data_IF_705789695692
#
_entry.id   IF_705789695692
#
_cell.length_a   1.000
_cell.length_b   1.000
_cell.length_c   1.000
_cell.angle_alpha   90.00
_cell.angle_beta   90.00
_cell.angle_gamma   90.00
#
_symmetry.space_group_name_H-M   'P 1'
#
loop_
_entity.id
_entity.type
_entity.pdbx_description
1 polymer ?
#
# COMPACT_ATOMS: atom_id res chain seq x y z
N UNK A 1 -1.86 -3.31 21.92
CA UNK A 1 -1.28 -4.53 22.27
C UNK A 1 -0.27 -4.04 20.75
N UNK A 2 0.96 -3.91 21.21
CA UNK A 2 1.39 -4.27 19.19
C UNK A 2 1.71 -5.41 19.11
N UNK A 3 1.10 -6.72 18.34
CA UNK A 3 1.73 -7.79 17.85
C UNK A 3 3.02 -7.12 16.88
N UNK A 4 4.15 -7.12 17.28
CA UNK A 4 5.45 -7.02 16.83
C UNK A 4 5.83 -8.33 16.53
N UNK A 5 5.19 -9.09 15.59
CA UNK A 5 5.78 -10.82 14.83
C UNK A 5 6.69 -10.00 14.11
N UNK A 6 8.04 -10.39 15.22
CA UNK A 6 9.40 -10.05 14.14
C UNK A 6 9.34 -11.14 12.73
N UNK A 7 9.59 -10.50 12.20
CA UNK A 7 9.81 -11.10 10.47
C UNK A 7 11.22 -12.34 10.49
N UNK A 8 10.67 -13.57 10.59
CA UNK A 8 11.59 -14.92 10.69
C UNK A 8 12.80 -13.97 9.50
N UNK A 9 13.79 -14.76 10.25
CA UNK A 9 15.10 -14.44 9.15
C UNK A 9 15.23 -14.89 7.47
N UNK A 10 14.08 -16.07 7.46
CA UNK A 10 14.36 -16.69 5.96
C UNK A 10 13.31 -15.20 5.08
N UNK A 11 12.36 -14.80 5.71
CA UNK A 11 12.43 -13.67 4.93
C UNK A 11 12.48 -12.31 4.86
N UNK A 12 13.36 -12.22 5.95
CA UNK A 12 14.19 -10.81 5.79
C UNK A 12 15.21 -11.16 4.84
N UNK A 13 16.27 -12.50 4.31
CA UNK A 13 16.96 -12.49 3.35
C UNK A 13 16.43 -13.20 2.03
N UNK A 14 15.12 -13.48 2.22
CA UNK A 14 14.13 -13.20 0.56
C UNK A 14 13.72 -11.74 0.15
N UNK A 15 14.00 -10.88 0.52
CA UNK A 15 13.56 -9.70 0.70
C UNK A 15 11.82 -9.25 0.59
N UNK A 16 11.13 -10.50 1.46
CA UNK A 16 9.94 -10.32 1.21
C UNK A 16 9.05 -9.57 2.86
N UNK A 17 10.32 -9.28 3.09
CA UNK A 17 9.61 -7.81 4.25
C UNK A 17 11.56 -6.93 4.23
N UNK A 18 11.04 -5.54 3.77
CA UNK A 18 12.11 -4.69 4.34
C UNK A 18 11.89 -3.60 4.95
N UNK A 19 12.87 -3.72 6.05
CA UNK A 19 12.72 -2.58 6.99
C UNK A 19 12.97 -1.28 6.82
N UNK A 20 11.85 -0.37 6.88
CA UNK A 20 11.70 1.03 6.46
C UNK A 20 11.11 2.39 7.41
N UNK A 21 12.04 3.37 7.67
CA UNK A 21 11.23 4.27 8.52
C UNK A 21 10.05 5.59 7.56
N UNK A 22 9.24 4.71 7.90
CA UNK A 22 7.99 5.62 7.31
C UNK A 22 7.78 7.30 8.43
N UNK A 23 7.80 7.87 7.96
CA UNK A 23 7.62 9.51 8.01
C UNK A 23 5.86 9.51 8.01
N UNK A 24 4.76 9.13 8.52
CA UNK A 24 3.51 9.26 8.18
C UNK A 24 2.65 10.89 8.70
N UNK A 25 3.75 11.58 9.21
CA UNK A 25 3.42 12.76 9.83
C UNK A 25 4.63 13.39 9.75
N UNK A 26 5.04 15.01 9.46
CA UNK A 26 5.26 16.14 9.39
C UNK A 26 6.17 16.43 10.89
N UNK A 27 5.39 15.97 11.63
CA UNK A 27 5.82 16.68 12.94
C UNK A 27 5.83 15.36 14.10
N UNK A 28 6.24 14.17 13.42
CA UNK A 28 6.36 12.96 14.22
C UNK A 28 8.23 12.11 13.66
N UNK A 29 8.76 11.41 14.75
CA UNK A 29 9.79 10.76 13.78
C UNK A 29 9.23 9.87 12.93
N UNK A 30 10.10 9.72 11.73
CA UNK A 30 9.54 8.54 11.39
C UNK A 30 10.19 6.77 12.03
N UNK A 31 8.75 6.39 12.30
CA UNK A 31 8.42 4.99 12.62
C UNK A 31 9.53 3.90 12.13
N UNK A 32 9.84 2.79 12.50
CA UNK A 32 10.58 1.66 12.55
C UNK A 32 9.26 0.14 11.82
N UNK A 33 9.71 0.49 10.84
CA UNK A 33 8.21 -0.52 10.34
C UNK A 33 8.92 -1.48 9.11
N UNK A 34 8.15 -2.51 9.48
CA UNK A 34 8.34 -4.01 8.26
C UNK A 34 6.98 -3.97 7.30
N UNK A 35 7.78 -3.38 6.37
CA UNK A 35 7.01 -3.60 4.74
C UNK A 35 7.50 -5.04 3.89
N UNK A 36 6.22 -5.46 3.73
CA UNK A 36 6.04 -6.74 2.80
C UNK A 36 6.35 -6.34 1.53
N UNK A 37 6.76 -4.89 1.13
CA UNK A 37 7.02 -4.60 -0.27
C UNK A 37 8.12 -4.41 -0.76
N UNK A 38 9.41 -5.24 -0.69
CA UNK A 38 10.97 -4.98 -0.85
C UNK A 38 10.94 -4.66 -2.30
N UNK A 39 10.62 -4.99 -3.45
CA UNK A 39 10.66 -4.41 -4.36
C UNK A 39 10.22 -3.14 -4.68
N UNK A 40 9.04 -2.30 -4.16
CA UNK A 40 8.84 -1.15 -4.20
C UNK A 40 10.36 -0.21 -3.42
N UNK A 41 10.92 -0.64 -2.06
CA UNK A 41 11.55 0.40 -1.95
C UNK A 41 12.91 -0.16 -2.91
N UNK A 42 13.26 -1.27 -2.76
CA UNK A 42 14.54 -1.31 -4.13
C UNK A 42 14.34 -0.99 -5.14
N UNK A 43 13.18 -0.64 -5.78
CA UNK A 43 13.05 0.50 -6.72
C UNK A 43 13.53 2.18 -6.45
N UNK A 44 12.59 2.25 -5.30
CA UNK A 44 12.92 3.59 -4.95
C UNK A 44 14.65 4.15 -4.57
N UNK A 45 15.63 2.53 -3.97
CA UNK A 45 16.92 3.16 -4.06
C UNK A 45 17.70 2.83 -5.14
N UNK A 46 16.89 2.43 -5.80
CA UNK A 46 17.84 2.28 -7.23
C UNK A 46 17.28 4.10 -8.12
N UNK A 47 16.36 4.68 -7.50
CA UNK A 47 16.54 5.94 -8.31
C UNK A 47 15.48 5.62 -9.51
N UNK A 48 14.79 4.88 -9.81
CA UNK A 48 13.83 3.90 -10.46
C UNK A 48 12.27 4.87 -10.67
N UNK A 49 12.04 4.84 -9.05
CA UNK A 49 10.84 5.27 -8.31
C UNK A 49 10.92 6.70 -7.40
N UNK A 50 9.99 7.20 -7.15
CA UNK A 50 10.10 8.85 -6.37
C UNK A 50 9.53 8.64 -5.09
N UNK A 51 9.40 9.20 -4.27
CA UNK A 51 8.58 9.52 -2.32
C UNK A 51 7.22 9.22 -3.11
N UNK A 52 6.89 9.87 -4.01
CA UNK A 52 5.27 9.99 -4.27
C UNK A 52 4.68 8.98 -4.87
N UNK A 53 5.37 8.15 -5.48
CA UNK A 53 5.30 6.97 -5.63
C UNK A 53 4.72 5.44 -4.45
N UNK A 54 6.16 5.93 -3.53
CA UNK A 54 5.91 5.31 -2.52
C UNK A 54 4.59 5.61 -1.63
N UNK A 55 4.41 6.48 -1.09
CA UNK A 55 3.24 7.16 -0.73
C UNK A 55 1.79 6.93 -1.05
N UNK A 56 2.06 6.94 -3.17
CA UNK A 56 0.53 6.39 -3.03
C UNK A 56 0.27 4.88 -3.32
N UNK A 57 1.60 4.40 -3.63
CA UNK A 57 1.55 2.92 -3.23
C UNK A 57 1.11 2.20 -1.58
N UNK A 58 1.67 3.17 -0.69
CA UNK A 58 1.07 2.96 1.00
C UNK A 58 -0.07 3.22 0.79
N UNK A 59 -0.44 4.20 0.14
CA UNK A 59 -2.21 4.63 0.65
C UNK A 59 -3.02 3.43 -0.27
N UNK A 60 -2.57 2.99 -1.78
CA UNK A 60 -3.30 1.63 -1.96
C UNK A 60 -3.37 0.60 -1.02
N UNK A 61 -2.03 0.18 -0.22
CA UNK A 61 -2.22 -0.76 0.27
C UNK A 61 -3.25 -0.87 1.71
N UNK A 62 -3.23 0.34 2.63
CA UNK A 62 -3.80 0.50 3.48
C UNK A 62 -5.05 0.64 3.24
N UNK A 63 -5.63 1.36 2.00
CA UNK A 63 -7.53 1.08 1.65
C UNK A 63 -7.28 -0.20 1.38
N UNK A 64 -6.75 -0.95 0.52
CA UNK A 64 -7.16 -2.80 0.02
C UNK A 64 -7.21 -3.52 1.59
N UNK A 65 -6.15 -3.10 2.73
CA UNK A 65 -5.82 -3.98 3.80
C UNK A 65 -7.23 -3.46 5.08
N UNK A 66 -7.32 -2.25 4.46
CA UNK A 66 -8.94 -2.17 5.55
C UNK A 66 -10.59 -2.31 4.59
N UNK A 67 -10.35 -2.02 3.44
CA UNK A 67 -11.18 -2.25 2.80
C UNK A 67 -11.47 -4.01 2.37
N UNK A 68 -10.64 -4.08 1.43
CA UNK A 68 -11.03 -5.70 1.53
C UNK A 68 -10.52 -7.36 2.22
N UNK A 69 -9.30 -6.63 2.93
CA UNK A 69 -8.58 -7.86 4.36
C UNK A 69 -9.69 -7.26 5.15
N UNK A 70 -10.71 -6.15 5.48
CA UNK A 70 -11.02 -6.26 6.60
C UNK A 70 -10.23 -6.01 7.86
N UNK A 71 -8.81 -5.30 7.82
CA UNK A 71 -8.33 -4.70 8.85
C UNK A 71 -8.58 -3.67 9.01
N UNK A 72 -8.31 -3.11 10.86
CA UNK A 72 -8.61 -1.99 11.74
C UNK A 72 -8.12 -0.99 10.45
N UNK A 73 -9.26 -0.10 10.37
CA UNK A 73 -8.14 1.27 9.99
C UNK A 73 -7.64 1.85 11.45
N UNK A 74 -6.05 2.31 11.12
CA UNK A 74 -5.16 2.65 11.86
C UNK A 74 -5.32 3.96 12.79
N UNK A 75 -6.53 4.50 11.43
CA UNK A 75 -6.94 6.17 12.16
C UNK A 75 -8.50 6.01 12.95
N UNK A 76 -9.00 5.43 12.55
CA UNK A 76 -10.07 4.98 13.48
C UNK A 76 -10.00 4.93 15.13
N UNK A 77 -8.66 4.32 15.49
CA UNK A 77 -8.69 4.22 17.07
C UNK A 77 -8.28 5.51 17.26
N UNK A 78 -7.53 6.76 16.93
CA UNK A 78 -6.72 7.66 17.38
C UNK A 78 -7.66 8.23 18.71
N UNK A 79 -8.68 8.50 18.60
CA UNK A 79 -9.87 9.15 19.68
C UNK A 79 -9.58 8.69 21.08
N UNK A 80 -9.13 7.68 21.46
CA UNK A 80 -9.28 6.89 22.67
C UNK A 80 -11.34 6.03 22.54
N UNK A 81 -10.56 4.33 22.77
CA UNK A 81 -12.30 3.58 22.98
C UNK A 81 -12.13 2.87 22.01
N UNK A 82 -12.65 1.82 22.50
CA UNK A 82 -13.35 0.63 21.08
C UNK A 82 -13.95 2.27 19.95
N UNK A 83 -13.48 1.71 18.66
CA UNK A 83 -14.72 2.84 17.80
C UNK A 83 -15.91 2.22 17.42
N UNK A 84 -16.82 2.91 17.39
CA UNK A 84 -18.21 3.05 17.45
C UNK A 84 -18.41 1.57 16.05
N UNK A 85 -18.83 0.11 16.02
CA UNK A 85 -19.22 -0.29 14.77
C UNK A 85 -19.31 0.22 13.81
N UNK A 86 -20.44 1.63 13.70
CA UNK A 86 -21.03 2.03 12.53
C UNK A 86 -19.75 2.67 11.80
N UNK A 87 -18.76 3.85 12.34
CA UNK A 87 -17.78 4.22 12.32
C UNK A 87 -16.70 3.11 11.12
N UNK A 88 -16.21 1.91 11.66
CA UNK A 88 -15.60 1.05 11.26
C UNK A 88 -16.16 0.61 10.14
N UNK A 89 -17.57 0.36 9.95
CA UNK A 89 -18.25 -0.49 8.95
C UNK A 89 -18.17 1.35 7.54
N UNK A 90 -18.31 2.27 7.40
CA UNK A 90 -18.03 3.71 7.01
C UNK A 90 -16.75 3.81 6.78
N UNK A 91 -15.57 3.44 7.72
CA UNK A 91 -14.23 3.63 7.07
C UNK A 91 -13.96 1.85 6.03
N UNK A 92 -14.16 1.03 6.43
CA UNK A 92 -14.19 0.27 5.33
C UNK A 92 -15.00 0.59 4.07
N UNK A 93 -16.41 0.85 4.20
CA UNK A 93 -17.07 1.00 2.80
C UNK A 93 -16.00 2.00 1.78
N UNK A 94 -16.04 3.37 2.81
CA UNK A 94 -14.67 4.47 2.01
C UNK A 94 -13.50 3.91 1.27
N UNK A 95 -12.94 2.89 1.80
CA UNK A 95 -11.81 2.62 1.86
C UNK A 95 -12.05 1.56 0.30
N UNK A 96 -12.91 0.57 0.40
CA UNK A 96 -13.48 -0.03 -0.75
C UNK A 96 -13.98 0.70 -1.66
N UNK A 97 -14.44 1.98 -1.99
CA UNK A 97 -15.08 2.73 -3.02
C UNK A 97 -13.31 3.50 -3.45
N UNK A 98 -12.43 3.49 -2.73
CA UNK A 98 -11.09 3.63 -3.30
C UNK A 98 -10.23 2.81 -3.85
N UNK A 99 -10.37 1.86 -3.43
CA UNK A 99 -9.80 0.54 -4.08
C UNK A 99 -10.33 0.13 -6.00
N UNK A 100 -11.75 0.47 -5.64
CA UNK A 100 -12.71 0.12 -6.96
C UNK A 100 -12.67 1.25 -7.77
N UNK A 101 -12.32 2.41 -7.62
CA UNK A 101 -11.95 3.83 -8.03
C UNK A 101 -10.78 3.51 -8.85
N UNK A 102 -9.42 3.18 -7.92
CA UNK A 102 -8.23 2.50 -8.11
C UNK A 102 -8.23 1.50 -9.35
N UNK A 103 -8.84 0.49 -9.41
CA UNK A 103 -8.87 -0.59 -9.96
C UNK A 103 -9.78 -0.16 -11.13
N UNK A 104 -10.67 0.11 -11.51
CA UNK A 104 -11.02 0.84 -12.67
C UNK A 104 -10.51 2.05 -13.57
N UNK A 105 -9.52 2.59 -12.95
CA UNK A 105 -8.48 3.57 -13.59
C UNK A 105 -7.30 2.81 -14.17
N UNK A 106 -6.45 1.87 -13.59
CA UNK A 106 -5.71 1.01 -13.72
C UNK A 106 -5.50 -0.23 -14.50
N UNK A 107 -6.70 -0.38 -14.26
CA UNK A 107 -7.53 -2.05 -15.26
C UNK A 107 -7.03 -3.26 -13.77
N UNK A 108 -7.62 -4.09 -14.10
CA UNK A 108 -6.94 -5.54 -13.12
C UNK A 108 -5.63 -5.96 -13.56
N UNK A 109 -4.83 -5.73 -14.56
CA UNK A 109 -3.61 -6.35 -14.95
C UNK A 109 -2.73 -5.47 -13.62
N UNK A 110 -2.97 -4.18 -13.74
CA UNK A 110 -2.39 -2.90 -12.73
C UNK A 110 -2.86 -3.51 -11.33
N UNK A 111 -4.05 -3.62 -11.26
CA UNK A 111 -4.56 -3.77 -9.97
C UNK A 111 -3.19 -5.47 -9.18
N UNK A 112 -3.28 -6.51 -10.82
CA UNK A 112 -2.71 -7.53 -9.87
C UNK A 112 -1.19 -7.38 -9.47
N UNK A 113 -0.42 -6.32 -10.36
CA UNK A 113 0.79 -6.08 -10.13
C UNK A 113 1.34 -5.54 -9.02
N UNK A 114 0.20 -4.53 -8.43
CA UNK A 114 -0.10 -3.73 -6.76
C UNK A 114 -0.46 -5.08 -5.81
N UNK A 115 -1.33 -5.93 -6.51
CA UNK A 115 -1.42 -7.06 -4.99
C UNK A 115 0.12 -7.74 -4.96
N UNK A 116 0.55 -8.23 -6.04
CA UNK A 116 1.77 -9.00 -5.97
C UNK A 116 2.82 -8.38 -5.24
N UNK A 117 3.24 -6.97 -5.76
CA UNK A 117 4.40 -6.51 -5.01
C UNK A 117 3.86 -5.73 -3.25
N UNK A 118 2.22 -5.34 -3.57
CA UNK A 118 2.03 -4.75 -1.69
C UNK A 118 1.50 -5.45 -1.04
N UNK A 119 0.85 -6.62 -1.22
CA UNK A 119 0.49 -7.64 -0.81
C UNK A 119 1.21 -8.61 -0.56
N UNK A 120 1.23 -9.55 -1.68
CA UNK A 120 2.41 -10.98 -1.59
C UNK A 120 3.95 -10.42 -1.01
N UNK A 121 4.46 -9.71 -1.35
CA UNK A 121 5.75 -8.67 -1.04
C UNK A 121 6.56 -9.51 -1.84
N UNK A 122 6.20 -9.73 -3.41
CA UNK A 122 6.95 -10.49 -4.02
C UNK A 122 8.11 -9.61 -4.72
N UNK A 123 9.24 -9.89 -5.13
CA UNK A 123 10.15 -9.49 -5.81
C UNK A 123 10.23 -8.88 -6.79
N UNK A 124 10.93 -8.49 -7.97
CA UNK A 124 10.65 -8.13 -9.79
C UNK A 124 11.04 -9.39 -9.97
N UNK A 125 12.25 -9.87 -9.31
CA UNK A 125 12.44 -11.29 -9.99
C UNK A 125 11.41 -12.21 -9.87
N UNK A 126 10.87 -12.67 -8.32
CA UNK A 126 9.59 -13.09 -8.35
C UNK A 126 9.05 -12.93 -9.64
N UNK A 127 8.03 -11.87 -9.31
CA UNK A 127 7.25 -11.52 -10.35
C UNK A 127 7.11 -11.95 -11.67
N UNK A 128 8.62 -11.85 -12.46
CA UNK A 128 8.93 -12.04 -13.53
C UNK A 128 8.87 -13.56 -13.94
N UNK A 129 9.70 -14.20 -13.27
CA UNK A 129 9.39 -15.19 -12.66
C UNK A 129 7.74 -16.03 -13.53
N UNK A 130 7.19 -15.67 -12.48
CA UNK A 130 5.54 -15.62 -12.09
C UNK A 130 4.52 -15.77 -13.39
N UNK A 131 4.96 -14.21 -14.04
CA UNK A 131 4.79 -13.94 -15.12
C UNK A 131 5.57 -14.48 -16.88
N UNK A 132 6.50 -15.42 -16.50
CA UNK A 132 7.58 -15.85 -17.64
C UNK A 132 7.87 -14.96 -18.94
N UNK A 133 9.08 -13.74 -17.99
CA UNK A 133 8.93 -12.42 -18.99
C UNK A 133 10.35 -12.55 -18.02
N UNK A 134 11.09 -11.04 -18.63
CA UNK A 134 11.98 -10.76 -18.30
C UNK A 134 12.12 -9.38 -17.15
N UNK A 135 12.50 -9.83 -15.85
CA UNK A 135 12.90 -8.97 -14.72
C UNK A 135 12.77 -6.99 -15.67
N UNK A 136 13.46 -6.70 -16.67
CA UNK A 136 13.13 -5.63 -17.26
C UNK A 136 11.56 -4.77 -17.39
N UNK A 137 11.33 -5.81 -18.39
CA UNK A 137 9.58 -5.54 -18.08
C UNK A 137 8.63 -5.26 -17.04
N UNK A 138 9.08 -6.12 -16.06
CA UNK A 138 8.67 -6.34 -15.02
C UNK A 138 8.65 -4.60 -14.20
N UNK A 139 9.81 -4.31 -14.16
CA UNK A 139 10.65 -2.87 -13.47
C UNK A 139 10.14 -1.51 -14.45
N UNK A 140 10.00 -2.17 -15.69
CA UNK A 140 9.35 -0.61 -16.29
C UNK A 140 7.72 -0.61 -16.15
N UNK A 141 7.42 -1.65 -16.22
CA UNK A 141 5.82 -2.04 -15.88
C UNK A 141 4.98 -1.45 -14.73
N UNK A 142 6.24 -1.55 -13.49
CA UNK A 142 6.06 -1.14 -12.31
C UNK A 142 6.10 0.23 -11.96
N UNK A 143 6.80 0.70 -13.12
CA UNK A 143 7.40 2.02 -12.77
C UNK A 143 6.37 3.02 -13.12
N UNK A 144 6.06 2.52 -14.48
CA UNK A 144 4.52 2.96 -15.32
C UNK A 144 3.38 2.99 -14.80
N UNK A 145 3.24 2.00 -14.15
CA UNK A 145 2.24 1.70 -13.31
C UNK A 145 1.73 2.57 -11.93
N UNK A 146 2.93 3.17 -11.02
CA UNK A 146 2.99 3.91 -10.17
C UNK A 146 2.98 4.74 -10.55
N UNK A 147 3.27 5.97 -11.38
CA UNK A 147 3.05 6.55 -12.16
C UNK A 147 1.86 7.02 -12.62
N UNK A 148 0.81 6.43 -12.80
CA UNK A 148 -0.36 6.19 -13.50
C UNK A 148 -1.38 6.20 -11.65
N UNK A 149 -0.66 5.12 -10.62
CA UNK A 149 -1.25 5.62 -9.32
C UNK A 149 -1.06 6.46 -8.63
N UNK A 150 -0.29 7.63 -8.71
CA UNK A 150 0.11 9.09 -8.27
C UNK A 150 -1.07 9.79 -9.18
N UNK A 151 -1.38 9.79 -10.14
CA UNK A 151 -1.71 10.67 -11.17
C UNK A 151 -3.49 10.14 -10.52
N UNK A 152 -4.05 9.41 -10.28
CA UNK A 152 -5.04 8.69 -9.96
C UNK A 152 -5.19 9.22 -8.65
N UNK A 153 -4.37 9.21 -7.39
CA UNK A 153 -4.70 9.94 -6.53
C UNK A 153 -4.91 11.49 -6.19
N UNK A 154 -3.88 12.02 -7.12
CA UNK A 154 -4.09 13.78 -7.25
C UNK A 154 -5.23 14.03 -7.77
N UNK A 155 -6.06 13.24 -9.16
CA UNK A 155 -7.36 13.60 -9.56
C UNK A 155 -8.66 12.65 -8.83
N UNK A 156 -8.22 11.98 -7.62
CA UNK A 156 -9.22 11.46 -7.02
C UNK A 156 -10.30 12.26 -6.30
N UNK A 157 -11.54 12.26 -6.62
CA UNK A 157 -12.63 13.26 -6.13
C UNK A 157 -12.41 13.45 -4.34
N UNK A 158 -12.48 14.82 -3.89
CA UNK A 158 -12.77 15.15 -2.96
C UNK A 158 -13.90 14.23 -1.66
N UNK A 159 -14.83 14.19 -2.53
CA UNK A 159 -15.95 13.25 -1.60
C UNK A 159 -15.71 11.79 -1.54
N UNK A 160 -14.66 10.98 -2.33
CA UNK A 160 -13.59 10.13 -1.71
C UNK A 160 -13.03 9.78 -0.37
N UNK A 161 -12.53 10.78 -0.10
CA UNK A 161 -11.73 11.29 1.30
C UNK A 161 -12.66 11.96 2.11
N UNK A 162 -13.84 12.08 2.20
CA UNK A 162 -14.69 12.11 3.10
C UNK A 162 -14.81 11.23 3.82
N UNK A 163 -14.50 11.60 5.06
CA UNK A 163 -14.33 10.48 6.51
C UNK A 163 -15.83 10.75 6.98
N UNK A 164 -16.67 9.79 7.09
CA UNK A 164 -17.88 9.79 7.96
C UNK A 164 -17.39 10.39 9.44
N UNK A 165 -18.17 11.59 9.86
CA UNK A 165 -17.48 12.03 11.44
C UNK A 165 -18.86 11.43 12.07
N UNK A 166 -18.69 10.46 13.00
CA UNK A 166 -19.62 10.33 13.98
C UNK A 166 -20.01 11.72 14.97
N UNK A 167 -21.04 12.68 14.35
CA UNK A 167 -21.34 14.09 15.08
C UNK A 167 -21.82 13.39 16.52
#
# INVERSE_FOLDING_TARGET
MQNTEEATPERLAKGDVTEVYVQEHRNRPPEKRLRSSGALYALRRAGTITDAHVAAAEHWVRDYETGVLGARDPEAGKKGGLPDPHVIMLSRAAAVRRCEYVRNALGQVGETFLHRMMIDGMSVQAMAEAASTHKLRVSGALEMLLDQLVEVYQVMPGKLWKRFAAD
#
